data_IF_577276844542
#
_entry.id   IF_577276844542
#
_cell.length_a   1.000
_cell.length_b   1.000
_cell.length_c   1.000
_cell.angle_alpha   90.00
_cell.angle_beta   90.00
_cell.angle_gamma   90.00
#
_symmetry.space_group_name_H-M   'P 1'
#
loop_
_entity.id
_entity.type
_entity.pdbx_description
1 polymer ?
#
# COMPACT_ATOMS: atom_id res chain seq x y z
N UNK A 1 2.87 -15.72 -13.12
CA UNK A 1 4.63 -15.42 -13.12
C UNK A 1 4.92 -16.61 -14.07
N UNK A 2 4.60 -17.44 -13.60
CA UNK A 2 5.07 -18.68 -14.67
C UNK A 2 4.77 -18.86 -16.40
N UNK A 3 3.40 -18.05 -16.40
CA UNK A 3 3.25 -17.65 -18.25
C UNK A 3 4.06 -16.47 -18.64
N UNK A 4 5.00 -15.36 -18.27
CA UNK A 4 5.31 -14.62 -18.61
C UNK A 4 7.13 -14.98 -18.40
N UNK A 5 7.54 -15.88 -17.44
CA UNK A 5 8.76 -16.88 -17.47
C UNK A 5 8.89 -17.36 -18.48
N UNK A 6 7.97 -18.13 -19.00
CA UNK A 6 7.61 -18.92 -20.40
C UNK A 6 8.02 -18.28 -21.44
N UNK A 7 6.79 -17.40 -21.46
CA UNK A 7 6.33 -16.49 -22.59
C UNK A 7 8.33 -15.69 -22.75
N UNK A 8 9.02 -15.48 -22.04
CA UNK A 8 10.48 -15.08 -22.33
C UNK A 8 11.49 -16.26 -22.42
N UNK A 9 11.27 -17.38 -21.96
CA UNK A 9 12.21 -18.21 -22.40
C UNK A 9 12.64 -18.42 -23.53
N UNK A 10 10.61 -19.02 -24.41
CA UNK A 10 10.67 -18.50 -25.50
C UNK A 10 11.08 -17.86 -26.67
N UNK A 11 11.14 -16.43 -25.94
CA UNK A 11 11.06 -15.32 -26.72
C UNK A 11 12.84 -15.02 -26.97
N UNK A 12 13.27 -15.72 -25.73
CA UNK A 12 14.87 -15.43 -25.79
C UNK A 12 15.49 -16.42 -27.05
N UNK A 13 15.22 -17.33 -27.32
CA UNK A 13 15.65 -18.20 -28.98
C UNK A 13 15.09 -17.29 -30.29
N UNK A 14 14.16 -16.48 -29.71
CA UNK A 14 14.20 -15.61 -31.65
C UNK A 14 14.76 -14.05 -31.36
N UNK A 15 15.73 -14.01 -29.96
CA UNK A 15 16.17 -12.61 -30.08
C UNK A 15 14.81 -11.34 -29.90
N UNK A 16 14.17 -12.00 -29.49
CA UNK A 16 13.22 -11.05 -28.82
C UNK A 16 13.84 -10.43 -27.46
N UNK A 17 13.09 -8.47 -27.41
CA UNK A 17 13.01 -7.88 -25.82
C UNK A 17 12.23 -8.79 -24.80
N UNK A 18 12.62 -8.78 -23.64
CA UNK A 18 12.10 -8.92 -22.39
C UNK A 18 10.69 -8.78 -22.40
N UNK A 19 9.62 -9.39 -22.68
CA UNK A 19 7.67 -8.81 -22.74
C UNK A 19 7.62 -8.91 -21.33
N UNK A 20 6.87 -8.12 -21.08
CA UNK A 20 6.28 -7.96 -19.83
C UNK A 20 4.23 -7.46 -20.12
N UNK A 21 3.93 -7.13 -19.26
CA UNK A 21 2.29 -6.40 -19.54
C UNK A 21 2.40 -5.16 -19.67
N UNK A 22 1.56 -5.38 -21.22
CA UNK A 22 1.97 -3.88 -22.21
C UNK A 22 0.72 -3.33 -21.31
N UNK A 23 0.44 -2.39 -20.59
CA UNK A 23 -0.80 -1.57 -20.01
C UNK A 23 -1.24 -0.57 -21.27
N UNK A 24 -0.51 0.51 -22.44
CA UNK A 24 -1.46 0.97 -22.96
C UNK A 24 -2.10 -0.39 -24.24
N UNK A 25 -1.37 -1.40 -24.50
CA UNK A 25 -2.21 -2.08 -25.69
C UNK A 25 -3.14 -2.52 -25.09
N UNK A 26 -3.12 -3.29 -23.77
CA UNK A 26 -4.29 -3.51 -22.88
C UNK A 26 -5.41 -2.73 -22.60
N UNK A 27 -5.30 -1.67 -22.45
CA UNK A 27 -6.38 -0.41 -22.13
C UNK A 27 -7.27 -0.12 -23.22
N UNK A 28 -6.26 -0.01 -24.72
CA UNK A 28 -7.13 0.00 -26.22
C UNK A 28 -7.38 -1.30 -26.48
N UNK A 29 -7.11 -2.81 -26.54
CA UNK A 29 -8.07 -3.88 -26.12
C UNK A 29 -9.32 -4.28 -25.63
N UNK A 30 -9.03 -3.49 -24.03
CA UNK A 30 -10.60 -3.49 -23.49
C UNK A 30 -11.50 -2.06 -24.09
N UNK A 31 -10.50 -1.06 -24.44
CA UNK A 31 -11.48 0.23 -24.88
C UNK A 31 -12.65 -0.62 -26.65
N UNK A 32 -11.81 -1.30 -26.93
CA UNK A 32 -12.04 -1.90 -28.23
C UNK A 32 -13.16 -2.92 -27.83
N UNK A 33 -13.69 -3.52 -26.66
CA UNK A 33 -14.32 -4.34 -26.20
C UNK A 33 -14.10 -6.15 -26.61
N UNK A 34 -13.01 -6.09 -26.55
CA UNK A 34 -12.37 -7.40 -26.43
C UNK A 34 -12.41 -8.14 -25.44
N UNK A 35 -13.41 -9.41 -24.80
CA UNK A 35 -13.86 -10.20 -23.77
C UNK A 35 -13.28 -11.73 -23.72
N UNK A 36 -12.10 -11.83 -24.79
CA UNK A 36 -11.29 -13.47 -25.00
C UNK A 36 -9.91 -12.98 -25.25
N UNK A 37 -9.13 -14.12 -24.71
CA UNK A 37 -7.74 -14.07 -25.04
C UNK A 37 -7.11 -14.69 -26.55
N UNK A 38 -8.06 -14.81 -27.25
CA UNK A 38 -8.18 -14.70 -28.58
C UNK A 38 -7.72 -13.07 -29.43
N UNK A 39 -8.41 -12.14 -28.64
CA UNK A 39 -8.17 -10.93 -29.23
C UNK A 39 -6.04 -10.69 -29.51
N UNK A 40 -5.72 -11.39 -28.49
CA UNK A 40 -4.17 -11.22 -28.55
C UNK A 40 -3.63 -12.21 -29.44
N UNK A 41 -4.26 -13.36 -30.49
CA UNK A 41 -3.38 -14.59 -31.10
C UNK A 41 -4.22 -13.69 -32.53
N UNK A 42 -4.85 -12.83 -32.69
CA UNK A 42 -5.21 -12.10 -34.04
C UNK A 42 -4.27 -11.20 -33.85
N UNK A 43 -3.99 -10.20 -32.72
CA UNK A 43 -2.69 -9.21 -32.85
C UNK A 43 -1.63 -9.60 -33.10
N UNK A 44 -1.14 -10.89 -32.47
CA UNK A 44 -0.09 -11.04 -32.75
C UNK A 44 0.54 -11.60 -34.49
N UNK A 45 -0.90 -12.43 -34.88
CA UNK A 45 -1.01 -12.41 -36.32
C UNK A 45 -0.74 -11.41 -37.64
N UNK A 46 -1.67 -10.11 -36.83
CA UNK A 46 -1.80 -9.09 -37.66
C UNK A 46 -0.53 -8.33 -37.73
N UNK A 47 0.41 -8.31 -36.00
CA UNK A 47 1.51 -7.88 -36.01
C UNK A 47 2.60 -8.78 -37.23
N UNK A 48 2.58 -10.07 -37.26
CA UNK A 48 3.43 -10.59 -38.39
C UNK A 48 3.22 -10.18 -39.58
N UNK A 49 1.52 -10.37 -39.66
CA UNK A 49 1.73 -10.37 -41.41
C UNK A 49 2.05 -8.46 -41.24
N UNK A 50 2.18 -7.43 -40.83
CA UNK A 50 2.05 -6.59 -41.14
C UNK A 50 3.67 -5.86 -40.89
N UNK A 51 4.57 -6.45 -40.33
CA UNK A 51 6.41 -6.88 -40.55
C UNK A 51 6.60 -7.72 -41.74
N UNK A 52 6.17 -8.67 -42.52
CA UNK A 52 6.20 -9.12 -43.51
C UNK A 52 6.25 -8.07 -44.70
N UNK A 53 4.96 -8.04 -45.13
CA UNK A 53 4.44 -7.31 -46.29
C UNK A 53 4.21 -5.75 -45.66
N UNK A 54 3.85 -5.16 -44.93
CA UNK A 54 3.82 -3.78 -44.48
C UNK A 54 5.38 -2.61 -44.33
N UNK A 55 6.02 -3.41 -44.01
CA UNK A 55 7.63 -3.05 -43.06
C UNK A 55 7.76 -1.96 -44.39
N UNK A 56 7.97 -1.94 -45.75
CA UNK A 56 8.44 -1.06 -46.94
C UNK A 56 7.83 0.66 -46.76
N UNK A 57 6.13 0.40 -46.27
CA UNK A 57 5.68 1.46 -46.17
C UNK A 57 5.78 2.04 -44.80
N UNK A 58 6.18 1.50 -43.52
CA UNK A 58 6.40 2.14 -42.49
C UNK A 58 7.93 2.70 -42.35
N UNK A 59 8.92 2.54 -42.97
CA UNK A 59 10.21 2.80 -43.23
C UNK A 59 10.49 4.73 -43.04
N UNK A 60 8.94 5.16 -43.40
CA UNK A 60 9.04 6.28 -44.07
C UNK A 60 8.26 7.15 -42.92
N UNK A 61 7.97 6.76 -41.74
CA UNK A 61 7.13 6.60 -41.02
C UNK A 61 8.09 8.25 -39.80
N UNK A 62 7.49 9.50 -39.68
CA UNK A 62 8.32 10.67 -39.08
C UNK A 62 8.19 9.85 -37.56
N UNK A 63 9.30 10.12 -37.11
CA UNK A 63 9.32 9.87 -35.32
C UNK A 63 8.61 10.71 -34.20
N UNK A 64 8.14 11.97 -35.33
CA UNK A 64 7.08 13.09 -34.68
C UNK A 64 5.77 12.39 -34.36
N UNK A 65 5.32 11.31 -35.33
CA UNK A 65 3.91 10.76 -34.98
C UNK A 65 4.21 9.76 -34.36
N UNK A 66 5.28 8.51 -34.26
CA UNK A 66 5.63 7.91 -33.10
C UNK A 66 5.39 8.14 -31.88
N UNK A 67 5.85 9.46 -31.34
CA UNK A 67 5.92 10.48 -30.57
C UNK A 67 4.88 10.68 -29.80
N UNK A 68 3.49 11.23 -30.90
CA UNK A 68 2.69 11.75 -30.64
C UNK A 68 1.28 10.30 -30.29
N UNK A 69 1.91 9.41 -31.12
CA UNK A 69 1.29 7.78 -30.55
C UNK A 69 1.34 7.54 -28.86
N UNK A 70 2.71 7.72 -28.52
CA UNK A 70 3.02 7.28 -27.68
C UNK A 70 2.33 8.51 -26.48
N UNK A 71 2.89 9.49 -26.64
CA UNK A 71 2.12 10.83 -25.45
C UNK A 71 0.83 10.44 -25.15
N UNK A 72 0.25 10.73 -26.56
CA UNK A 72 -1.70 10.17 -26.30
C UNK A 72 -2.13 9.03 -25.84
N UNK A 73 -1.12 7.89 -25.47
CA UNK A 73 -1.38 6.55 -24.73
C UNK A 73 -1.11 7.15 -23.52
N UNK A 74 -0.09 7.43 -22.70
CA UNK A 74 0.33 7.85 -22.06
C UNK A 74 -0.57 8.69 -21.14
N UNK A 75 -1.01 9.86 -21.77
CA UNK A 75 -1.78 10.53 -20.85
C UNK A 75 -3.50 10.06 -20.35
N UNK A 76 -3.58 8.85 -20.87
CA UNK A 76 -4.75 8.21 -20.59
C UNK A 76 -4.45 6.97 -19.04
N UNK A 77 -3.17 6.97 -19.02
CA UNK A 77 -2.43 6.71 -17.39
C UNK A 77 -2.43 7.40 -16.41
N UNK A 78 -2.65 8.72 -16.85
CA UNK A 78 -2.55 9.05 -15.55
C UNK A 78 -3.73 9.78 -15.05
N UNK A 79 -4.30 9.48 -13.68
CA UNK A 79 -5.16 9.43 -12.62
C UNK A 79 -4.63 10.25 -11.37
N UNK A 80 -5.41 11.85 -12.07
CA UNK A 80 -5.02 12.70 -10.68
C UNK A 80 -5.75 12.62 -9.76
N UNK A 81 -7.14 12.18 -9.98
CA UNK A 81 -7.85 11.63 -9.06
C UNK A 81 -8.07 11.08 -7.80
N UNK A 82 -7.16 10.18 -8.10
CA UNK A 82 -6.57 8.83 -7.31
C UNK A 82 -5.53 9.80 -6.39
N UNK A 83 -4.74 10.55 -7.22
CA UNK A 83 -3.49 11.04 -6.51
C UNK A 83 -4.10 11.90 -5.07
N UNK A 84 -4.95 13.20 -5.91
CA UNK A 84 -5.74 13.46 -4.69
C UNK A 84 -6.87 12.86 -3.59
N UNK A 85 -7.03 12.09 -4.02
CA UNK A 85 -7.77 10.75 -2.79
C UNK A 85 -6.95 10.77 -2.02
N UNK A 86 -5.59 9.95 -2.51
CA UNK A 86 -4.32 9.64 -1.14
C UNK A 86 -4.26 10.71 -0.47
N UNK A 87 -3.81 11.51 -1.10
CA UNK A 87 -3.25 13.08 -0.33
C UNK A 87 -4.66 13.18 1.09
N UNK A 88 -5.96 13.13 0.92
CA UNK A 88 -6.82 13.02 1.53
C UNK A 88 -6.61 12.27 2.22
N UNK A 89 -6.27 10.95 2.38
CA UNK A 89 -6.36 9.83 3.28
C UNK A 89 -4.86 9.66 3.56
N UNK A 90 -4.30 9.71 3.56
CA UNK A 90 -2.91 9.98 4.11
C UNK A 90 -1.47 10.76 3.93
N UNK A 91 -1.26 11.52 4.52
CA UNK A 91 0.03 12.41 3.50
C UNK A 91 1.21 11.56 3.46
N UNK A 92 1.63 10.81 4.50
CA UNK A 92 3.02 10.07 4.47
C UNK A 92 2.89 9.21 3.08
N UNK A 93 1.63 8.27 2.61
CA UNK A 93 1.64 7.96 1.40
C UNK A 93 1.55 8.63 0.21
N UNK A 94 0.85 9.62 0.00
CA UNK A 94 1.37 10.80 -0.59
C UNK A 94 3.02 11.53 -1.13
N UNK A 95 3.37 11.62 0.05
CA UNK A 95 5.08 11.34 -0.05
C UNK A 95 5.84 10.39 -0.68
N UNK A 96 5.26 9.17 -0.32
CA UNK A 96 5.88 8.00 -0.74
C UNK A 96 5.53 8.08 -2.55
N UNK A 97 4.56 8.43 -2.87
CA UNK A 97 4.36 8.34 -4.21
C UNK A 97 4.71 9.64 -4.84
N UNK A 98 5.00 10.65 -4.22
CA UNK A 98 5.32 11.78 -4.55
C UNK A 98 7.14 11.75 -4.87
N UNK A 99 7.52 11.17 -4.21
CA UNK A 99 9.09 10.76 -3.73
C UNK A 99 9.21 9.69 -5.01
N UNK A 100 8.61 8.52 -5.50
CA UNK A 100 8.55 7.47 -7.00
C UNK A 100 8.77 8.30 -7.34
N UNK A 101 7.42 9.27 -8.23
CA UNK A 101 6.96 10.22 -9.28
C UNK A 101 9.02 10.73 -9.81
N UNK A 102 9.08 11.65 -8.53
CA UNK A 102 10.38 12.78 -8.69
C UNK A 102 11.75 11.58 -8.82
N UNK A 103 11.97 10.45 -7.77
CA UNK A 103 13.54 9.52 -8.56
C UNK A 103 12.98 8.96 -9.78
N UNK A 104 11.91 8.83 -10.36
CA UNK A 104 12.01 8.11 -11.37
C UNK A 104 12.15 9.47 -12.75
N UNK A 105 11.72 10.22 -12.40
CA UNK A 105 12.43 11.59 -13.32
C UNK A 105 13.62 11.86 -13.27
N UNK A 106 14.25 11.87 -12.22
CA UNK A 106 15.16 12.49 -11.75
C UNK A 106 16.53 11.92 -11.58
N UNK A 107 16.12 10.47 -11.22
CA UNK A 107 17.30 9.41 -11.12
C UNK A 107 17.42 8.48 -12.34
N UNK A 108 16.91 7.72 -12.08
CA UNK A 108 15.96 6.26 -12.63
C UNK A 108 15.04 5.19 -12.48
N UNK A 109 14.21 4.76 -13.29
CA UNK A 109 13.10 4.12 -12.76
C UNK A 109 13.60 3.51 -11.53
N UNK A 110 14.53 2.20 -11.67
CA UNK A 110 15.03 1.33 -11.11
C UNK A 110 15.49 2.10 -9.50
N UNK A 111 16.19 2.89 -9.24
CA UNK A 111 16.79 3.58 -8.07
C UNK A 111 15.34 4.60 -7.97
N UNK A 112 14.87 5.10 -8.06
CA UNK A 112 13.51 5.85 -7.55
C UNK A 112 11.94 4.92 -7.41
N UNK A 113 12.16 3.59 -7.56
CA UNK A 113 11.36 2.76 -7.30
C UNK A 113 11.87 2.15 -6.05
N UNK A 114 13.16 1.51 -5.72
CA UNK A 114 13.90 1.27 -4.80
C UNK A 114 13.83 2.14 -3.55
N UNK A 115 14.27 3.27 -3.64
CA UNK A 115 13.61 4.49 -2.79
C UNK A 115 12.46 4.36 -2.04
N UNK A 116 11.48 4.18 -2.92
CA UNK A 116 10.10 4.45 -2.30
C UNK A 116 9.23 3.19 -1.66
N UNK A 117 9.52 1.86 -2.89
CA UNK A 117 9.32 1.01 -1.85
C UNK A 117 10.20 0.44 -0.58
N UNK A 118 11.47 0.85 -0.22
CA UNK A 118 11.95 0.88 1.35
C UNK A 118 11.97 2.23 2.38
N UNK A 119 11.11 3.09 1.86
CA UNK A 119 10.44 4.14 2.27
C UNK A 119 8.68 3.48 2.74
N UNK A 120 8.28 2.64 2.18
CA UNK A 120 6.66 2.13 2.31
C UNK A 120 6.80 1.27 3.64
N UNK A 121 8.39 0.52 3.01
CA UNK A 121 8.30 -0.95 4.08
C UNK A 121 8.96 -0.22 5.40
N UNK A 122 9.39 0.59 5.25
CA UNK A 122 10.32 1.27 6.15
C UNK A 122 9.37 1.80 7.56
N UNK A 123 7.92 2.38 7.02
CA UNK A 123 6.87 3.24 7.24
C UNK A 123 5.51 2.15 7.65
N UNK A 124 5.69 0.98 7.03
CA UNK A 124 5.08 -0.51 7.76
C UNK A 124 5.73 -1.01 9.24
N UNK A 125 7.42 -0.97 9.15
CA UNK A 125 7.65 -1.26 9.97
C UNK A 125 7.78 -0.37 11.38
N UNK A 126 7.68 0.91 11.33
CA UNK A 126 7.39 2.22 12.37
C UNK A 126 5.87 1.82 12.74
N UNK A 127 4.65 1.43 12.20
CA UNK A 127 3.45 0.94 12.41
C UNK A 127 3.22 -0.05 13.12
N UNK A 128 4.48 -1.18 12.67
CA UNK A 128 4.24 -2.34 13.70
C UNK A 128 4.98 -2.18 15.06
N UNK A 129 5.56 -1.44 15.04
CA UNK A 129 6.73 -1.29 16.07
C UNK A 129 5.66 0.06 17.29
N UNK A 130 5.28 0.52 16.87
CA UNK A 130 4.17 1.49 17.75
C UNK A 130 2.81 0.84 17.45
N UNK A 131 2.08 0.07 17.80
CA UNK A 131 0.35 0.22 17.96
C UNK A 131 -0.07 0.73 18.71
N UNK A 132 -1.22 1.42 18.64
CA UNK A 132 -2.17 2.37 19.62
C UNK A 132 -2.77 1.51 20.69
N UNK A 133 -2.44 1.39 21.72
CA UNK A 133 -3.01 0.65 22.86
C UNK A 133 -3.55 2.02 23.80
N UNK A 134 -4.74 0.94 23.80
CA UNK A 134 -5.83 2.13 24.87
C UNK A 134 -6.31 1.72 25.78
N UNK A 135 -6.57 2.61 26.74
CA UNK A 135 -7.20 2.27 28.39
C UNK A 135 -8.83 2.19 27.59
N UNK A 136 -9.30 1.08 28.42
CA UNK A 136 -10.93 0.98 28.05
C UNK A 136 -11.18 1.59 29.51
N UNK A 137 -12.59 1.66 29.81
CA UNK A 137 -13.41 1.73 30.50
C UNK A 137 -14.71 1.51 30.26
N UNK A 138 -16.07 1.29 31.57
CA UNK A 138 -17.41 0.82 31.34
C UNK A 138 -18.03 1.83 31.60
N UNK A 139 -18.83 1.81 30.45
CA UNK A 139 -20.21 2.44 30.53
C UNK A 139 -21.52 2.26 31.29
N UNK A 140 -21.53 2.90 32.32
CA UNK A 140 -22.75 2.85 33.23
C UNK A 140 -24.06 2.21 33.06
N UNK A 141 -24.38 1.34 33.55
CA UNK A 141 -25.86 0.60 32.86
C UNK A 141 -25.77 -0.19 31.21
N UNK A 142 -24.20 -0.64 31.18
CA UNK A 142 -24.21 -1.77 30.27
C UNK A 142 -22.76 -2.77 30.47
N UNK A 143 -22.64 -3.36 29.55
CA UNK A 143 -21.39 -4.58 30.08
C UNK A 143 -20.31 -3.97 28.51
N UNK A 144 -20.70 -2.94 28.44
CA UNK A 144 -19.90 -2.59 27.14
C UNK A 144 -18.38 -1.83 27.69
N UNK A 145 -17.27 -2.29 27.42
CA UNK A 145 -16.15 -1.24 27.85
C UNK A 145 -15.80 -0.59 26.46
N UNK A 146 -15.01 0.62 26.38
CA UNK A 146 -15.55 1.29 25.32
C UNK A 146 -13.92 2.13 25.82
N UNK A 147 -13.12 2.96 25.04
CA UNK A 147 -11.71 4.01 25.27
C UNK A 147 -12.36 5.03 26.45
N UNK A 148 -12.01 5.53 27.05
CA UNK A 148 -11.60 6.54 27.88
C UNK A 148 -11.54 7.99 27.48
N UNK A 149 -10.87 8.10 26.23
CA UNK A 149 -10.44 9.49 25.60
C UNK A 149 -11.58 9.11 24.50
N UNK A 150 -12.31 8.26 24.43
CA UNK A 150 -13.20 8.61 23.10
C UNK A 150 -14.34 8.83 23.60
N UNK A 151 -15.29 8.66 24.63
CA UNK A 151 -16.13 8.26 25.19
C UNK A 151 -16.08 8.90 27.06
N UNK A 152 -16.61 9.84 27.35
CA UNK A 152 -16.93 10.95 28.07
C UNK A 152 -17.49 10.43 29.49
N UNK A 153 -18.39 9.53 28.72
CA UNK A 153 -19.45 8.54 29.43
C UNK A 153 -18.85 7.62 30.29
N UNK A 154 -17.67 7.04 29.38
CA UNK A 154 -17.03 5.76 30.46
C UNK A 154 -16.45 6.01 31.88
N UNK A 155 -16.67 5.30 32.76
CA UNK A 155 -15.91 5.48 34.20
C UNK A 155 -15.14 4.72 33.86
N UNK A 156 -13.82 4.92 35.07
CA UNK A 156 -12.92 3.69 35.72
C UNK A 156 -13.84 2.79 36.49
N UNK A 157 -13.10 1.60 36.44
CA UNK A 157 -13.35 0.70 38.10
C UNK A 157 -12.38 0.60 38.76
N UNK A 158 -12.62 1.24 40.34
CA UNK A 158 -11.50 1.31 40.86
C UNK A 158 -10.91 -0.05 41.37
N UNK A 159 -9.70 -0.11 41.23
CA UNK A 159 -8.80 -1.09 41.08
C UNK A 159 -8.37 -2.41 40.05
N UNK A 160 -8.88 -2.14 39.18
CA UNK A 160 -9.10 -2.73 37.47
C UNK A 160 -8.14 -1.57 36.44
N UNK A 161 -7.31 -2.14 36.08
CA UNK A 161 -7.05 -1.17 35.20
C UNK A 161 -6.98 -2.41 33.61
N UNK A 162 -7.65 -2.02 32.85
CA UNK A 162 -8.17 -2.44 31.14
C UNK A 162 -7.61 -1.85 30.10
N UNK A 163 -6.95 -2.90 29.18
CA UNK A 163 -5.87 -1.88 28.43
C UNK A 163 -6.34 -3.05 27.34
N UNK A 164 -6.36 -2.62 26.03
CA UNK A 164 -7.05 -2.85 24.26
C UNK A 164 -5.34 -2.38 23.79
N UNK A 165 -5.03 -4.04 23.32
CA UNK A 165 -3.59 -3.77 22.49
C UNK A 165 -4.62 -4.41 20.83
N UNK A 166 -4.76 -2.94 20.21
CA UNK A 166 -5.15 -3.17 18.94
C UNK A 166 -4.36 -3.65 17.74
N UNK A 167 -3.30 -4.27 18.10
CA UNK A 167 -2.31 -5.52 17.20
C UNK A 167 -1.61 -6.90 17.67
N UNK A 168 -0.99 -7.37 16.84
CA UNK A 168 -0.67 -8.65 17.02
C UNK A 168 0.89 -8.10 17.59
N UNK A 169 1.10 -8.95 18.77
CA UNK A 169 2.29 -9.17 19.67
C UNK A 169 3.46 -9.63 18.71
N UNK A 170 4.89 -9.01 18.29
CA UNK A 170 5.55 -9.28 17.33
C UNK A 170 6.68 -9.29 18.10
N UNK A 171 7.97 -9.55 17.71
CA UNK A 171 9.64 -9.70 18.23
C UNK A 171 9.47 -8.05 18.00
N UNK A 172 9.18 -7.47 17.30
CA UNK A 172 9.53 -5.69 17.70
C UNK A 172 8.69 -4.93 17.97
N UNK A 173 7.58 -5.64 18.77
CA UNK A 173 6.62 -4.45 19.70
C UNK A 173 6.57 -4.54 20.54
N UNK A 174 6.93 -6.26 21.34
CA UNK A 174 7.37 -6.52 22.62
C UNK A 174 7.63 -5.59 23.45
N UNK A 175 8.92 -5.14 23.02
CA UNK A 175 9.94 -4.16 24.10
C UNK A 175 8.98 -2.52 24.34
N UNK A 176 8.10 -2.56 23.45
CA UNK A 176 7.55 -0.85 23.11
C UNK A 176 6.42 -1.34 24.47
N UNK A 177 5.90 -2.09 23.85
CA UNK A 177 4.62 -3.06 24.56
C UNK A 177 5.06 -2.64 26.07
N UNK A 178 5.73 -3.66 26.55
CA UNK A 178 6.18 -3.94 27.71
C UNK A 178 6.45 -2.83 28.91
N UNK A 179 7.52 -1.71 28.07
CA UNK A 179 7.50 -0.36 28.69
C UNK A 179 6.34 0.52 28.52
N UNK A 180 5.75 0.21 27.70
CA UNK A 180 4.29 1.43 27.27
C UNK A 180 3.44 0.71 29.08
N UNK A 181 3.04 -0.61 28.42
CA UNK A 181 2.04 -1.01 29.90
C UNK A 181 2.39 -0.98 30.97
N UNK A 182 4.13 -0.99 31.12
CA UNK A 182 4.70 -0.75 32.82
C UNK A 182 4.81 0.58 33.25
N UNK A 183 4.59 2.03 32.34
CA UNK A 183 3.98 3.17 32.50
C UNK A 183 2.64 3.38 33.02
N UNK A 184 1.70 2.88 32.09
CA UNK A 184 0.80 3.11 32.44
C UNK A 184 0.31 2.46 34.00
N UNK A 185 0.62 1.14 34.26
CA UNK A 185 0.91 0.78 36.01
C UNK A 185 0.94 1.52 36.46
N UNK A 186 2.45 1.78 36.60
CA UNK A 186 2.93 3.13 37.59
C UNK A 186 1.95 5.00 37.86
N UNK A 187 1.76 5.34 36.53
CA UNK A 187 0.68 6.40 36.45
C UNK A 187 -0.57 6.12 37.53
N UNK A 188 -1.15 4.75 37.33
CA UNK A 188 -2.44 4.55 38.12
C UNK A 188 -1.66 4.35 39.75
N UNK A 189 -0.45 3.77 39.38
CA UNK A 189 -0.35 3.68 41.01
C UNK A 189 -0.23 5.01 41.40
N UNK A 190 0.19 6.05 40.88
CA UNK A 190 0.31 7.61 41.48
C UNK A 190 -0.81 8.48 41.82
N UNK A 191 -2.00 7.94 40.60
CA UNK A 191 -3.42 8.32 40.92
C UNK A 191 -3.74 7.38 41.93
N UNK A 192 -3.55 6.37 42.12
CA UNK A 192 -4.38 5.84 43.30
C UNK A 192 -3.89 5.97 45.00
N UNK A 193 -3.04 6.68 45.15
CA UNK A 193 -2.16 6.92 46.19
C UNK A 193 -2.99 8.29 46.80
N UNK A 194 -3.90 9.37 45.68
CA UNK A 194 -4.82 10.61 46.46
C UNK A 194 -6.08 9.31 46.48
N UNK A 195 -6.44 7.81 46.09
CA UNK A 195 -8.06 7.52 46.09
C UNK A 195 -8.10 6.49 46.84
N UNK A 196 -6.89 5.67 47.53
CA UNK A 196 -6.73 4.66 48.78
C UNK A 196 -7.42 3.71 48.13
N UNK A 197 -7.26 3.20 46.59
CA UNK A 197 -7.12 2.04 46.21
C UNK A 197 -6.81 1.25 45.48
N UNK A 198 -5.57 0.11 46.35
CA UNK A 198 -4.78 -0.42 45.37
C UNK A 198 -5.05 -0.90 43.74
N UNK A 199 -4.50 -1.03 42.89
CA UNK A 199 -3.99 -2.05 41.85
C UNK A 199 -4.24 -3.37 42.21
N UNK A 200 -4.97 -3.84 41.60
CA UNK A 200 -5.42 -5.39 42.01
C UNK A 200 -5.27 -6.33 40.99
N UNK A 201 -5.84 -5.80 39.61
CA UNK A 201 -6.02 -6.53 38.77
C UNK A 201 -5.79 -5.62 37.30
N UNK A 202 -5.07 -5.97 36.82
CA UNK A 202 -4.44 -5.91 35.29
C UNK A 202 -5.58 -6.90 34.18
N UNK A 203 -6.46 -6.42 33.07
CA UNK A 203 -6.50 -6.82 32.41
C UNK A 203 -6.42 -6.50 30.74
N UNK A 204 -5.38 -7.72 30.15
CA UNK A 204 -5.04 -7.13 28.76
C UNK A 204 -5.96 -7.82 27.64
N UNK A 205 -7.10 -6.86 27.11
CA UNK A 205 -7.50 -7.63 25.90
C UNK A 205 -6.82 -7.16 24.55
N UNK A 206 -6.86 -8.51 23.79
CA UNK A 206 -6.23 -8.67 22.93
C UNK A 206 -6.79 -9.23 21.58
N UNK A 207 -7.94 -9.32 21.72
CA UNK A 207 -9.14 -9.42 20.90
C UNK A 207 -8.79 -8.86 19.47
#
# INVERSE_FOLDING_TARGET
MMAIGFMNVVGSSTSCYVTTGAFSRSAVNNNAGAKTAASNIVMSVTVMVTLLFLMPLFQYTPNVVLGAIIVTAVIGLIDIPAACHIWKIDKFDFLVMLIAFLGVIFISVQEGLAIAVGLSTFRILLQITRPKTVMMGNIPGTDIYRNLHQYKDATRIPGFLILSIEAPINFANITYLNDRTLRWIEEEEEDNIKEQSSLRFLILDMS
#
